data_IF_044414108247
#
_entry.id   IF_044414108247
#
_cell.length_a   1.000
_cell.length_b   1.000
_cell.length_c   1.000
_cell.angle_alpha   90.00
_cell.angle_beta   90.00
_cell.angle_gamma   90.00
#
_symmetry.space_group_name_H-M   'P 1'
#
loop_
_entity.id
_entity.type
_entity.pdbx_description
1 polymer ?
#
# COMPACT_ATOMS: atom_id res chain seq x y z
N UNK A 1 -32.85 73.88 -67.01
CA UNK A 1 -32.49 72.41 -66.70
C UNK A 1 -31.25 72.24 -67.48
N UNK A 2 -30.45 71.76 -67.03
CA UNK A 2 -29.28 70.99 -66.46
C UNK A 2 -28.35 70.99 -65.81
N UNK A 3 -28.40 69.68 -64.90
CA UNK A 3 -27.55 69.56 -63.66
C UNK A 3 -25.88 68.98 -64.00
N UNK A 4 -25.26 69.62 -64.19
CA UNK A 4 -24.02 68.48 -64.66
C UNK A 4 -23.42 67.97 -62.79
N UNK A 5 -23.80 66.62 -62.25
CA UNK A 5 -23.13 65.96 -61.22
C UNK A 5 -21.29 66.14 -61.31
N UNK A 6 -20.54 66.56 -60.47
CA UNK A 6 -19.22 66.26 -60.36
C UNK A 6 -19.20 64.82 -59.46
N UNK A 7 -18.39 64.29 -60.04
CA UNK A 7 -18.12 63.28 -59.94
C UNK A 7 -16.91 62.81 -58.80
N UNK A 8 -17.24 62.67 -57.11
CA UNK A 8 -16.66 62.35 -56.19
C UNK A 8 -15.79 61.33 -56.12
N UNK A 9 -14.89 60.69 -56.50
CA UNK A 9 -14.23 59.51 -56.30
C UNK A 9 -13.95 58.92 -54.88
N UNK A 10 -14.81 58.12 -54.18
CA UNK A 10 -14.73 57.82 -53.24
C UNK A 10 -13.18 57.49 -52.52
N UNK A 11 -13.18 57.87 -51.43
CA UNK A 11 -11.84 57.89 -50.02
C UNK A 11 -11.90 56.32 -49.97
N UNK A 12 -11.03 55.73 -50.11
CA UNK A 12 -10.64 54.44 -49.43
C UNK A 12 -10.82 54.38 -48.00
N UNK A 13 -11.66 53.19 -47.56
CA UNK A 13 -12.25 53.19 -45.99
C UNK A 13 -10.88 53.07 -45.35
N UNK A 14 -10.33 53.79 -44.26
CA UNK A 14 -9.24 53.63 -43.98
C UNK A 14 -9.61 51.95 -43.21
N UNK A 15 -8.56 50.83 -42.69
CA UNK A 15 -8.83 49.57 -42.81
C UNK A 15 -8.51 49.88 -40.60
N UNK A 16 -9.59 49.14 -40.03
CA UNK A 16 -9.45 49.19 -38.77
C UNK A 16 -7.85 48.85 -38.35
N UNK A 17 -7.14 49.86 -37.45
CA UNK A 17 -6.32 49.10 -36.76
C UNK A 17 -6.46 47.90 -35.59
N UNK A 18 -6.07 46.39 -36.20
CA UNK A 18 -5.63 45.84 -35.65
C UNK A 18 -4.79 46.28 -34.37
N UNK A 19 -5.02 45.60 -33.02
CA UNK A 19 -4.07 45.80 -32.27
C UNK A 19 -2.94 44.75 -32.38
N UNK A 20 -1.75 45.43 -32.52
CA UNK A 20 -0.86 44.79 -32.82
C UNK A 20 -0.76 43.37 -31.88
N UNK A 21 -0.25 42.52 -32.76
CA UNK A 21 -0.19 41.27 -31.76
C UNK A 21 1.24 41.40 -30.97
N UNK A 22 1.14 41.59 -30.42
CA UNK A 22 2.47 42.01 -29.43
C UNK A 22 3.00 40.55 -29.42
N UNK A 23 4.48 40.21 -30.10
CA UNK A 23 5.11 39.04 -29.85
C UNK A 23 5.36 38.34 -28.38
N UNK A 24 4.86 37.98 -27.88
CA UNK A 24 4.69 37.31 -26.35
C UNK A 24 5.96 36.90 -26.37
N UNK A 25 7.51 37.62 -26.43
CA UNK A 25 8.62 36.80 -26.27
C UNK A 25 8.70 36.69 -24.41
N UNK A 26 9.54 35.85 -24.37
CA UNK A 26 9.00 35.35 -23.02
C UNK A 26 10.70 35.96 -22.03
N UNK A 27 10.42 36.58 -20.62
CA UNK A 27 10.99 37.84 -20.13
C UNK A 27 12.11 36.66 -19.31
N UNK A 28 12.66 36.86 -18.85
CA UNK A 28 14.33 36.35 -18.23
C UNK A 28 13.59 34.95 -17.26
N UNK A 29 12.75 35.81 -16.04
CA UNK A 29 11.53 35.09 -15.35
C UNK A 29 11.03 34.11 -15.90
N UNK A 30 10.43 34.02 -17.18
CA UNK A 30 9.75 32.70 -17.44
C UNK A 30 10.81 31.89 -18.20
N UNK A 31 11.99 32.22 -18.72
CA UNK A 31 12.83 31.65 -19.05
C UNK A 31 13.96 30.55 -18.26
N UNK A 32 13.75 30.82 -17.31
CA UNK A 32 14.21 30.76 -15.44
C UNK A 32 13.48 29.62 -15.53
N UNK A 33 11.66 29.80 -15.47
CA UNK A 33 10.84 28.54 -15.16
C UNK A 33 10.80 27.60 -15.74
N UNK A 34 11.41 27.41 -17.35
CA UNK A 34 11.08 26.64 -18.35
C UNK A 34 12.43 25.45 -17.85
N UNK A 35 13.45 25.73 -16.99
CA UNK A 35 14.43 25.09 -17.03
C UNK A 35 14.17 24.33 -15.44
N UNK A 36 12.69 24.81 -14.68
CA UNK A 36 12.21 24.51 -13.60
C UNK A 36 12.62 22.41 -13.43
N UNK A 37 12.17 21.52 -14.14
CA UNK A 37 12.13 20.23 -14.16
C UNK A 37 13.52 19.68 -13.44
N UNK A 38 14.69 20.12 -13.80
CA UNK A 38 15.72 19.92 -13.86
C UNK A 38 16.48 20.68 -12.48
N UNK A 39 16.14 21.22 -11.41
CA UNK A 39 16.35 21.75 -10.48
C UNK A 39 16.19 20.53 -9.17
N UNK A 40 16.91 21.08 -8.27
CA UNK A 40 16.86 20.47 -6.74
C UNK A 40 15.39 20.94 -6.12
N UNK A 41 14.73 20.70 -5.40
CA UNK A 41 14.02 20.97 -4.99
C UNK A 41 13.82 22.45 -4.09
N UNK A 42 15.48 22.74 -3.66
CA UNK A 42 15.77 23.83 -2.63
C UNK A 42 15.63 25.13 -3.93
N UNK A 43 16.79 24.44 -4.96
CA UNK A 43 16.73 25.55 -6.06
C UNK A 43 15.41 26.00 -6.68
N UNK A 44 14.53 25.02 -6.36
CA UNK A 44 12.95 25.77 -7.07
C UNK A 44 12.47 26.48 -6.22
N UNK A 45 12.19 26.16 -4.81
CA UNK A 45 12.18 26.65 -3.67
C UNK A 45 12.48 28.58 -3.56
N UNK A 46 14.11 28.62 -3.89
CA UNK A 46 14.75 30.06 -3.76
C UNK A 46 14.35 30.57 -5.71
N UNK A 47 13.97 30.35 -6.15
CA UNK A 47 13.70 30.55 -7.62
C UNK A 47 12.40 31.60 -7.57
N UNK A 48 11.28 30.31 -6.97
CA UNK A 48 10.26 30.41 -6.99
C UNK A 48 9.59 32.01 -5.83
N UNK A 49 10.55 31.55 -4.61
CA UNK A 49 10.57 32.56 -3.59
C UNK A 49 10.96 34.51 -4.52
N UNK A 50 11.95 34.15 -5.61
CA UNK A 50 12.68 35.13 -5.72
C UNK A 50 11.67 35.43 -7.19
N UNK A 51 10.97 34.79 -7.65
CA UNK A 51 9.91 35.34 -8.37
C UNK A 51 9.04 35.87 -8.20
N UNK A 52 8.41 35.52 -6.76
CA UNK A 52 7.62 36.07 -5.68
C UNK A 52 7.89 37.70 -5.25
N UNK A 53 8.79 37.75 -5.04
CA UNK A 53 9.50 39.47 -5.17
C UNK A 53 9.80 39.59 -6.00
N UNK A 54 9.91 39.50 -7.15
CA UNK A 54 10.25 40.35 -8.81
C UNK A 54 8.48 40.43 -8.76
N UNK A 55 7.46 39.79 -8.80
CA UNK A 55 6.08 40.28 -9.04
C UNK A 55 5.66 41.15 -7.84
N UNK A 56 6.39 40.92 -6.72
CA UNK A 56 5.45 42.25 -5.45
C UNK A 56 6.22 43.18 -6.01
N UNK A 57 7.38 43.52 -6.15
CA UNK A 57 8.23 44.81 -6.54
C UNK A 57 7.62 45.58 -7.76
N UNK A 58 7.43 44.51 -8.44
CA UNK A 58 6.61 45.16 -9.78
C UNK A 58 5.83 45.71 -9.60
N UNK A 59 4.40 44.97 -8.94
CA UNK A 59 3.07 45.45 -8.55
C UNK A 59 3.37 47.01 -7.54
N UNK A 60 4.11 46.76 -6.35
CA UNK A 60 4.35 47.95 -6.06
C UNK A 60 4.74 49.39 -6.42
N UNK A 61 6.00 49.13 -7.77
CA UNK A 61 6.39 50.17 -8.55
C UNK A 61 4.89 50.92 -9.36
N UNK A 62 4.26 49.92 -10.05
CA UNK A 62 3.00 50.08 -10.86
C UNK A 62 2.00 50.72 -10.04
N UNK A 63 1.43 50.32 -8.77
CA UNK A 63 0.75 51.31 -7.79
C UNK A 63 1.47 52.79 -7.47
N UNK A 64 2.65 52.81 -6.95
CA UNK A 64 3.37 53.65 -7.21
C UNK A 64 2.84 55.08 -8.05
N UNK A 65 3.43 54.24 -9.24
CA UNK A 65 3.56 55.21 -10.52
C UNK A 65 2.06 55.92 -11.24
N UNK A 66 1.34 55.08 -10.62
CA UNK A 66 -0.18 55.37 -10.61
C UNK A 66 -1.23 56.35 -9.93
N UNK A 67 -0.45 56.47 -8.37
CA UNK A 67 -0.52 57.19 -7.54
C UNK A 67 0.06 58.52 -8.08
N UNK A 68 1.42 58.63 -8.53
CA UNK A 68 1.83 60.10 -9.17
C UNK A 68 1.14 60.24 -10.36
N UNK A 69 0.10 59.78 -11.01
CA UNK A 69 -0.58 60.02 -11.69
C UNK A 69 0.36 59.50 -13.39
N UNK A 70 1.54 58.80 -13.38
CA UNK A 70 2.40 58.81 -14.63
C UNK A 70 1.50 57.34 -15.25
N UNK A 71 0.75 56.96 -14.53
CA UNK A 71 0.46 55.65 -14.89
C UNK A 71 -1.68 55.64 -15.32
N UNK A 72 -2.09 55.63 -16.40
CA UNK A 72 -3.45 56.02 -15.78
C UNK A 72 -4.04 54.10 -16.05
N UNK A 73 -5.51 54.53 -15.95
CA UNK A 73 -6.23 52.91 -15.92
C UNK A 73 -6.18 52.08 -17.25
N UNK A 74 -6.42 52.96 -18.29
CA UNK A 74 -5.98 51.97 -19.81
C UNK A 74 -4.73 51.39 -19.26
N UNK A 75 -3.30 51.56 -18.55
CA UNK A 75 -2.10 50.86 -18.38
C UNK A 75 -2.09 49.99 -17.70
N UNK A 76 -2.84 49.87 -16.64
CA UNK A 76 -2.90 48.41 -15.94
C UNK A 76 -3.99 48.16 -15.75
N UNK A 77 -4.78 48.45 -16.90
CA UNK A 77 -5.43 46.93 -17.05
C UNK A 77 -5.18 45.36 -17.25
N UNK A 78 -3.93 45.11 -18.23
CA UNK A 78 -3.09 43.99 -18.39
C UNK A 78 -3.14 43.06 -16.59
N UNK A 79 -2.86 43.94 -15.72
CA UNK A 79 -2.78 44.16 -14.37
C UNK A 79 -4.19 42.79 -13.86
N UNK A 80 -5.05 43.32 -14.29
CA UNK A 80 -6.27 42.55 -14.08
C UNK A 80 -6.51 40.88 -14.48
N UNK A 81 -5.52 41.00 -15.47
CA UNK A 81 -5.76 39.81 -16.54
C UNK A 81 -4.39 38.97 -16.19
N UNK A 82 -3.59 39.68 -15.59
CA UNK A 82 -2.40 38.51 -14.81
C UNK A 82 -3.36 38.03 -13.56
N UNK A 83 -4.23 39.00 -12.55
CA UNK A 83 -4.22 38.50 -11.52
C UNK A 83 -5.45 37.57 -11.18
N UNK A 84 -6.38 37.41 -12.70
CA UNK A 84 -7.28 36.38 -12.85
C UNK A 84 -6.78 35.56 -13.03
N UNK A 85 -5.55 35.19 -14.27
CA UNK A 85 -5.50 34.01 -14.73
C UNK A 85 -4.36 33.18 -12.99
N UNK A 86 -4.10 33.92 -12.14
CA UNK A 86 -3.39 33.65 -11.24
C UNK A 86 -4.40 32.49 -9.99
N UNK A 87 -5.45 33.20 -10.36
CA UNK A 87 -6.82 32.68 -9.41
C UNK A 87 -7.21 31.89 -10.05
N UNK A 88 -7.53 31.91 -11.38
CA UNK A 88 -8.01 30.19 -12.22
C UNK A 88 -7.14 29.24 -11.88
N UNK A 89 -5.44 29.43 -12.27
CA UNK A 89 -4.60 28.83 -12.06
C UNK A 89 -4.46 27.92 -10.81
N UNK A 90 -4.93 28.20 -9.41
CA UNK A 90 -4.65 28.44 -8.17
C UNK A 90 -5.72 27.27 -7.73
N UNK A 91 -7.37 27.78 -8.26
CA UNK A 91 -8.29 27.32 -7.98
C UNK A 91 -7.95 25.58 -8.94
N UNK A 92 -7.87 25.82 -9.82
CA UNK A 92 -7.76 24.19 -10.78
C UNK A 92 -6.45 23.40 -10.24
N UNK A 93 -5.31 23.80 -9.89
CA UNK A 93 -4.82 23.38 -9.18
C UNK A 93 -5.21 22.53 -7.83
N UNK A 94 -5.77 23.38 -7.27
CA UNK A 94 -6.46 22.85 -6.15
C UNK A 94 -7.77 21.77 -6.08
N UNK A 95 -8.62 21.78 -6.97
CA UNK A 95 -9.51 21.11 -6.91
C UNK A 95 -8.74 19.64 -7.54
N UNK A 96 -7.93 19.50 -8.22
CA UNK A 96 -6.85 18.58 -8.92
C UNK A 96 -6.73 17.14 -7.36
N UNK A 97 -5.28 18.22 -6.88
CA UNK A 97 -4.87 17.87 -5.60
C UNK A 97 -5.99 17.28 -4.86
N UNK A 98 -7.91 18.20 -3.99
CA UNK A 98 -8.18 17.47 -3.48
C UNK A 98 -8.84 16.48 -3.92
N UNK A 99 -9.22 16.19 -5.44
CA UNK A 99 -9.43 14.89 -5.90
C UNK A 99 -8.35 13.80 -5.58
N UNK A 100 -7.22 14.38 -5.99
CA UNK A 100 -6.21 13.43 -5.82
C UNK A 100 -6.32 12.52 -3.53
N UNK A 101 -6.41 13.67 -3.05
CA UNK A 101 -6.47 13.22 -1.68
C UNK A 101 -7.68 12.50 -1.19
N UNK A 102 -8.90 13.00 -2.03
CA UNK A 102 -10.26 12.08 -1.87
C UNK A 102 -9.88 10.70 -2.15
N UNK A 103 -9.19 10.52 -3.23
CA UNK A 103 -9.24 9.36 -4.01
C UNK A 103 -8.08 8.09 -3.28
N UNK A 104 -7.35 8.96 -2.55
CA UNK A 104 -6.54 8.15 -1.63
C UNK A 104 -6.93 8.16 -0.06
N UNK A 105 -7.74 8.71 0.23
CA UNK A 105 -8.34 8.52 1.45
C UNK A 105 -9.28 7.44 1.36
N UNK A 106 -9.75 7.39 -0.04
CA UNK A 106 -10.79 6.29 0.06
C UNK A 106 -9.93 5.06 -0.03
N UNK A 107 -8.82 4.91 -0.83
CA UNK A 107 -8.22 3.76 -1.29
C UNK A 107 -7.16 3.57 0.43
N UNK A 108 -6.82 4.09 0.78
CA UNK A 108 -6.31 3.48 1.96
C UNK A 108 -7.42 3.07 3.06
N UNK A 109 -9.02 3.93 3.00
CA UNK A 109 -9.76 3.23 3.75
C UNK A 109 -10.19 1.73 3.92
N UNK A 110 -10.33 1.91 2.23
CA UNK A 110 -10.19 0.04 2.09
C UNK A 110 -9.70 -0.80 2.33
N UNK A 111 -8.12 -0.17 1.98
CA UNK A 111 -7.24 -1.58 2.44
C UNK A 111 -7.09 -1.49 3.96
N UNK A 112 -7.38 -0.85 4.53
CA UNK A 112 -7.06 -0.87 6.16
C UNK A 112 -8.96 -2.02 6.57
N UNK A 113 -9.74 -1.78 5.82
CA UNK A 113 -10.73 -2.73 5.91
C UNK A 113 -10.68 -4.08 5.76
N UNK A 114 -10.17 -3.90 4.50
CA UNK A 114 -9.16 -5.68 3.66
C UNK A 114 -8.46 -6.49 4.92
N UNK A 115 -7.63 -5.59 5.63
CA UNK A 115 -6.34 -6.19 6.01
C UNK A 115 -7.13 -6.52 7.70
N UNK A 116 -7.94 -5.67 7.93
CA UNK A 116 -8.67 -6.06 9.29
C UNK A 116 -9.37 -7.15 9.32
N UNK A 117 -10.09 -7.39 8.04
CA UNK A 117 -11.21 -8.68 7.46
C UNK A 117 -10.18 -9.79 7.56
N UNK A 118 -9.03 -9.76 7.02
CA UNK A 118 -7.90 -10.53 6.68
C UNK A 118 -7.47 -11.29 8.58
N UNK A 119 -7.14 -10.29 9.27
CA UNK A 119 -6.41 -10.44 10.45
C UNK A 119 -7.38 -10.67 11.23
N UNK A 120 -8.63 -10.42 11.76
CA UNK A 120 -10.13 -11.08 11.80
C UNK A 120 -9.84 -13.13 11.95
N UNK A 121 -9.73 -13.07 10.10
CA UNK A 121 -10.08 -14.59 10.11
C UNK A 121 -8.43 -15.25 10.93
N UNK A 122 -7.39 -14.74 10.14
CA UNK A 122 -6.07 -15.45 10.99
C UNK A 122 -6.22 -15.38 12.59
N UNK A 123 -6.75 -14.45 13.29
CA UNK A 123 -6.91 -14.63 14.63
C UNK A 123 -8.06 -15.69 14.78
N UNK A 124 -8.92 -16.05 13.90
CA UNK A 124 -9.80 -17.03 13.95
C UNK A 124 -9.49 -18.53 14.15
N UNK A 125 -8.07 -18.43 12.97
CA UNK A 125 -7.85 -20.06 12.80
C UNK A 125 -7.14 -20.00 13.48
N UNK A 126 -6.36 -19.13 14.27
CA UNK A 126 -5.04 -19.56 15.19
C UNK A 126 -5.75 -19.75 16.81
N UNK A 127 -7.02 -18.72 16.97
CA UNK A 127 -7.95 -19.55 17.90
C UNK A 127 -8.18 -21.05 17.92
N UNK A 128 -8.76 -21.55 16.74
CA UNK A 128 -9.48 -22.91 16.57
C UNK A 128 -7.75 -24.14 16.51
N UNK A 129 -6.94 -23.82 16.15
CA UNK A 129 -5.97 -24.37 15.95
C UNK A 129 -5.62 -24.24 17.69
N UNK A 130 -5.42 -23.58 18.16
CA UNK A 130 -4.96 -23.32 19.90
C UNK A 130 -5.63 -24.38 20.70
N UNK A 131 -7.09 -24.39 20.75
CA UNK A 131 -8.46 -24.57 21.24
C UNK A 131 -8.18 -26.45 20.76
N UNK A 132 -7.75 -26.87 19.46
CA UNK A 132 -7.92 -28.20 18.65
C UNK A 132 -6.40 -28.77 19.80
N UNK A 133 -4.96 -28.31 19.78
CA UNK A 133 -4.14 -28.18 20.56
C UNK A 133 -4.12 -28.28 21.97
N UNK A 134 -5.09 -28.27 22.55
CA UNK A 134 -5.29 -28.33 24.24
C UNK A 134 -5.78 -29.52 24.33
N UNK A 135 -7.28 -29.39 23.32
CA UNK A 135 -7.78 -30.94 23.57
C UNK A 135 -6.98 -32.55 23.29
N UNK A 136 -6.03 -32.29 22.28
CA UNK A 136 -4.81 -33.27 21.78
C UNK A 136 -3.99 -33.14 22.99
N UNK A 137 -3.33 -32.17 24.05
CA UNK A 137 -2.89 -32.25 24.64
C UNK A 137 -3.55 -32.89 26.54
N UNK A 138 -4.79 -32.53 26.35
CA UNK A 138 -5.56 -33.32 27.25
C UNK A 138 -5.72 -35.14 26.92
N UNK A 139 -5.98 -35.16 25.91
CA UNK A 139 -5.99 -36.67 25.28
C UNK A 139 -4.56 -37.67 24.98
N UNK A 140 -3.71 -37.00 25.47
CA UNK A 140 -2.82 -37.22 25.34
C UNK A 140 -2.01 -37.92 26.87
N UNK A 141 -2.57 -36.78 27.54
CA UNK A 141 -2.53 -36.83 29.16
C UNK A 141 -3.10 -38.06 29.66
N UNK A 142 -4.50 -38.48 29.43
CA UNK A 142 -5.44 -38.97 29.95
C UNK A 142 -4.28 -40.64 29.22
N UNK A 143 -4.10 -40.76 28.19
CA UNK A 143 -3.95 -42.05 27.08
C UNK A 143 -2.75 -42.86 28.21
N UNK A 144 -2.19 -41.22 28.24
CA UNK A 144 -0.72 -41.79 29.55
C UNK A 144 -0.69 -42.23 30.91
N UNK A 145 -2.00 -41.67 31.39
CA UNK A 145 -2.71 -42.07 32.94
C UNK A 145 -3.18 -43.41 32.73
N UNK A 146 -4.02 -43.45 31.33
CA UNK A 146 -4.04 -45.02 31.25
C UNK A 146 -3.11 -46.15 31.22
N UNK A 147 -2.41 -45.86 30.29
CA UNK A 147 -0.75 -46.77 29.90
C UNK A 147 -0.41 -46.73 31.39
N UNK A 148 -0.24 -46.04 32.28
CA UNK A 148 0.55 -45.93 33.49
C UNK A 148 0.00 -46.68 34.72
N UNK A 149 -1.59 -47.04 34.71
CA UNK A 149 -2.43 -47.88 35.24
C UNK A 149 -2.36 -49.06 34.94
N UNK A 150 -2.13 -49.48 33.58
CA UNK A 150 -2.32 -50.80 32.83
C UNK A 150 -1.19 -51.29 33.22
N UNK A 151 -0.09 -50.93 33.30
CA UNK A 151 1.66 -51.12 33.54
C UNK A 151 1.62 -51.88 34.87
N UNK A 152 1.04 -50.71 35.88
CA UNK A 152 0.72 -51.21 37.30
C UNK A 152 -0.03 -52.53 37.75
N UNK A 153 -1.10 -52.72 37.05
CA UNK A 153 -1.76 -54.08 37.30
C UNK A 153 -1.23 -54.88 36.89
N UNK A 154 -0.41 -54.84 35.56
CA UNK A 154 0.32 -56.06 35.24
C UNK A 154 1.55 -56.45 36.08
N UNK A 155 1.93 -55.59 36.61
CA UNK A 155 3.34 -55.81 37.81
C UNK A 155 3.03 -56.33 38.88
N UNK A 156 1.46 -56.07 39.25
CA UNK A 156 0.96 -56.71 40.26
C UNK A 156 0.27 -57.91 39.99
N UNK A 157 0.05 -58.61 39.05
CA UNK A 157 -0.43 -59.31 38.90
C UNK A 157 0.87 -60.68 38.22
N UNK A 158 1.71 -60.26 37.52
CA UNK A 158 2.78 -60.71 37.73
C UNK A 158 4.20 -61.12 39.43
N UNK A 159 3.38 -59.65 40.13
CA UNK A 159 3.81 -60.19 41.49
C UNK A 159 3.12 -61.03 42.06
N UNK A 160 1.83 -61.19 41.95
CA UNK A 160 1.00 -62.35 42.48
C UNK A 160 1.34 -63.71 41.92
N UNK A 161 1.58 -63.37 40.65
CA UNK A 161 2.04 -65.16 40.16
C UNK A 161 3.30 -65.14 40.53
N UNK A 162 4.30 -64.45 40.90
CA UNK A 162 5.30 -65.18 41.07
C UNK A 162 5.51 -65.64 42.82
N UNK A 163 4.61 -65.14 43.54
CA UNK A 163 4.61 -65.41 44.93
C UNK A 163 3.79 -66.65 44.65
N UNK A 164 2.87 -67.28 44.09
CA UNK A 164 2.02 -68.00 43.93
C UNK A 164 3.13 -69.22 43.39
N UNK A 165 3.41 -69.31 42.52
CA UNK A 165 4.65 -70.14 42.01
C UNK A 165 5.81 -70.46 43.58
N UNK A 166 6.34 -69.68 44.26
CA UNK A 166 7.00 -70.10 45.15
C UNK A 166 6.75 -70.55 46.16
N UNK A 167 5.52 -70.13 46.94
CA UNK A 167 4.35 -70.79 47.37
C UNK A 167 4.01 -72.57 47.15
N UNK A 168 3.69 -72.59 45.81
CA UNK A 168 3.55 -73.93 45.33
C UNK A 168 4.36 -75.29 44.97
N UNK A 169 6.04 -74.80 45.23
CA UNK A 169 7.49 -74.97 44.93
C UNK A 169 7.62 -75.73 46.86
N UNK A 170 7.11 -75.43 47.83
CA UNK A 170 7.35 -75.92 49.15
C UNK A 170 6.33 -78.07 49.35
N UNK A 171 6.25 -78.49 47.86
CA UNK A 171 6.62 -80.03 47.73
C UNK A 171 8.27 -80.25 47.50
N UNK A 172 9.12 -81.23 48.28
CA UNK A 172 10.67 -81.29 47.31
C UNK A 172 10.27 -82.33 46.28
N UNK A 173 10.70 -82.00 45.33
CA UNK A 173 10.69 -83.15 43.95
C UNK A 173 11.69 -82.56 42.81
N UNK A 174 12.27 -83.23 42.57
CA UNK A 174 13.96 -83.47 42.07
C UNK A 174 13.18 -82.73 40.20
N UNK A 175 13.88 -81.77 39.55
CA UNK A 175 14.63 -81.77 38.33
C UNK A 175 13.19 -81.06 37.12
N UNK A 176 13.21 -80.58 36.08
CA UNK A 176 13.83 -80.24 34.88
C UNK A 176 14.34 -79.39 34.53
N UNK A 177 15.72 -78.95 33.97
CA UNK A 177 16.15 -78.20 33.19
C UNK A 177 15.05 -77.87 31.96
N UNK A 178 15.02 -76.89 31.47
CA UNK A 178 13.55 -76.94 29.91
C UNK A 178 14.12 -75.16 29.92
N UNK A 179 14.89 -74.52 28.90
CA UNK A 179 14.82 -73.27 28.43
C UNK A 179 13.37 -72.71 27.50
N UNK A 180 13.38 -71.58 27.79
CA UNK A 180 12.26 -71.06 27.07
C UNK A 180 13.15 -69.52 26.52
N UNK A 181 13.38 -69.65 25.37
CA UNK A 181 14.34 -68.62 24.48
C UNK A 181 12.63 -67.53 24.23
N UNK A 182 12.62 -66.69 24.80
CA UNK A 182 11.42 -65.66 23.83
C UNK A 182 12.53 -64.84 22.83
N UNK A 183 11.97 -65.68 21.71
CA UNK A 183 12.24 -64.67 20.95
C UNK A 183 11.60 -63.39 20.26
N UNK A 184 12.27 -62.45 20.45
CA UNK A 184 12.40 -61.34 20.48
C UNK A 184 12.03 -60.58 18.95
N UNK A 185 10.71 -60.87 18.77
CA UNK A 185 10.39 -60.42 17.10
C UNK A 185 10.40 -58.73 16.88
N UNK A 186 10.66 -58.74 15.81
CA UNK A 186 11.44 -57.58 14.93
C UNK A 186 10.59 -56.39 15.23
N UNK A 187 10.85 -55.24 15.57
CA UNK A 187 10.66 -54.03 15.27
C UNK A 187 10.35 -53.35 13.80
N UNK A 188 9.23 -53.42 13.35
CA UNK A 188 8.87 -53.26 12.32
C UNK A 188 8.86 -51.63 11.83
N UNK A 189 10.32 -51.28 11.56
CA UNK A 189 9.93 -49.91 11.30
C UNK A 189 9.62 -49.30 9.60
N UNK A 190 8.28 -48.73 10.22
CA UNK A 190 6.91 -48.04 8.87
C UNK A 190 7.66 -47.35 8.17
N UNK A 191 8.67 -47.06 7.36
CA UNK A 191 8.52 -45.63 6.25
C UNK A 191 7.24 -45.19 6.15
N UNK A 192 7.40 -43.95 5.99
CA UNK A 192 5.95 -43.41 5.42
C UNK A 192 6.42 -42.41 4.35
N UNK A 193 5.92 -42.97 2.97
CA UNK A 193 6.20 -42.36 2.17
C UNK A 193 5.35 -41.04 2.02
N UNK A 194 6.21 -40.24 1.85
CA UNK A 194 6.05 -38.60 1.38
C UNK A 194 5.39 -38.42 0.47
N UNK A 195 4.20 -38.55 -0.10
CA UNK A 195 3.71 -38.21 -1.24
C UNK A 195 3.94 -36.65 -1.70
N UNK A 196 5.02 -36.03 -2.84
CA UNK A 196 5.07 -35.14 -3.77
C UNK A 196 3.77 -35.09 -4.03
N UNK A 197 3.09 -34.09 -3.38
CA UNK A 197 2.34 -33.44 -4.12
C UNK A 197 3.08 -32.11 -5.06
N UNK A 198 3.21 -32.33 -6.26
CA UNK A 198 3.63 -31.54 -7.30
C UNK A 198 2.47 -30.34 -7.62
N UNK A 199 2.44 -29.16 -7.48
CA UNK A 199 1.23 -28.52 -7.91
C UNK A 199 2.28 -27.30 -8.86
N UNK A 200 2.41 -27.76 -10.35
CA UNK A 200 2.63 -27.02 -11.69
C UNK A 200 1.48 -26.24 -11.99
N UNK A 201 1.39 -24.90 -11.28
CA UNK A 201 0.78 -24.18 -11.37
C UNK A 201 1.37 -23.38 -13.09
N UNK A 202 1.42 -23.95 -14.55
CA UNK A 202 1.78 -22.95 -15.76
C UNK A 202 0.89 -22.36 -15.33
N UNK A 203 1.49 -20.75 -15.34
CA UNK A 203 1.25 -19.52 -16.14
C UNK A 203 1.64 -19.29 -17.47
N UNK A 204 1.17 -19.84 -18.60
CA UNK A 204 0.76 -19.19 -19.82
C UNK A 204 -0.04 -17.71 -19.92
N UNK A 205 0.36 -17.17 -20.07
CA UNK A 205 -0.37 -15.52 -20.15
C UNK A 205 0.13 -14.85 -21.23
N UNK A 206 0.12 -14.91 -22.52
CA UNK A 206 0.19 -14.22 -23.64
C UNK A 206 0.51 -12.75 -23.46
N UNK A 207 1.55 -12.54 -23.92
CA UNK A 207 1.43 -10.75 -24.40
C UNK A 207 2.70 -10.69 -25.32
#
# INVERSE_FOLDING_TARGET
MSFQKPNIPFQSAMAPHQPSQQQNTPGSCALRLERLEQQTSTTKGELMASVAADICATFISIAKYSEEGILQGQHTGVIDKVIQTIRDTDVKQRHLLDRQVRRLRKERKWMQKKYSRLAGQADGLGRAYQAKMQRMRISLREARGEVAQLRRELDMLQASLKRSVIEGRCTPSDNIHGGFEVDMGEDVDGDYEIAESGDESKYEGDL
#
